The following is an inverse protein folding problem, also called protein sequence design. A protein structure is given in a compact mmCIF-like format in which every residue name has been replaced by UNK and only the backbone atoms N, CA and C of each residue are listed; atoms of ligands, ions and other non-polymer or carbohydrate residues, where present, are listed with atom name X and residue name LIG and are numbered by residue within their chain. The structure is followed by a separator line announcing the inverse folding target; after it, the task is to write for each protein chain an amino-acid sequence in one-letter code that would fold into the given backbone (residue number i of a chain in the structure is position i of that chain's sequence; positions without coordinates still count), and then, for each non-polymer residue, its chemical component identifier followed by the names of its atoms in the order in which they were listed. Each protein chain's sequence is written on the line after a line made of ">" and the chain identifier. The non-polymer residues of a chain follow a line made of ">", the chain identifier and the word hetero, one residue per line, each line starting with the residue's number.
data_IF_436722249632
#
_entry.id   IF_436722249632
#
_cell.length_a   1.000
_cell.length_b   1.000
_cell.length_c   1.000
_cell.angle_alpha   90.00
_cell.angle_beta   90.00
_cell.angle_gamma   90.00
#
_symmetry.space_group_name_H-M   'P 1'
#
loop_
_entity.id
_entity.type
_entity.pdbx_description
1 polymer ?
#
# COMPACT_ATOMS: atom_id res chain seq x y z
N UNK A 1 1.92 -7.27 6.57
CA UNK A 1 3.05 -6.10 7.15
C UNK A 1 4.17 -6.56 8.02
N UNK A 2 5.15 -5.69 8.42
CA UNK A 2 6.22 -5.86 8.88
C UNK A 2 6.13 -5.20 9.87
N UNK A 3 6.71 -5.05 11.78
CA UNK A 3 6.91 -3.80 11.81
C UNK A 3 8.25 -4.15 12.65
N UNK A 4 8.56 -3.05 13.32
CA UNK A 4 9.79 -3.19 14.10
C UNK A 4 9.71 -2.20 15.42
N UNK A 5 9.73 -3.30 16.15
CA UNK A 5 9.72 -2.86 17.70
C UNK A 5 10.79 -2.59 18.19
N UNK A 6 11.28 -1.38 19.16
CA UNK A 6 12.27 -1.53 20.00
C UNK A 6 11.77 -1.62 21.84
N UNK A 7 12.39 -2.64 22.26
CA UNK A 7 12.27 -2.68 23.40
C UNK A 7 12.33 -1.68 24.46
N UNK A 8 13.43 -1.10 24.29
CA UNK A 8 14.62 -0.10 25.35
C UNK A 8 14.26 1.31 24.86
N UNK A 9 13.25 1.59 23.79
CA UNK A 9 12.80 3.19 23.11
C UNK A 9 11.42 2.95 23.54
N UNK A 10 10.50 1.77 23.36
CA UNK A 10 9.44 1.14 23.49
C UNK A 10 8.50 1.94 22.04
N UNK A 11 9.71 2.07 20.71
CA UNK A 11 8.97 2.73 19.60
C UNK A 11 8.48 1.18 18.60
N UNK A 12 7.49 1.27 18.16
CA UNK A 12 6.95 0.67 17.16
C UNK A 12 7.13 1.29 15.56
N UNK A 13 7.33 0.89 14.52
CA UNK A 13 7.50 1.28 13.25
C UNK A 13 7.35 0.38 12.23
N UNK A 14 6.80 0.70 11.14
CA UNK A 14 7.02 -0.05 9.91
C UNK A 14 8.36 -0.25 9.19
N UNK A 15 8.64 -1.63 9.52
CA UNK A 15 9.98 -2.52 8.67
C UNK A 15 9.96 -1.85 7.64
N UNK A 16 11.24 -0.74 7.17
CA UNK A 16 11.44 -0.64 5.62
C UNK A 16 12.32 -1.58 5.23
N UNK A 17 12.11 -2.10 4.11
CA UNK A 17 13.10 -3.21 3.17
C UNK A 17 14.57 -3.15 3.25
N UNK A 18 14.91 -1.88 3.43
CA UNK A 18 16.37 -1.65 3.34
C UNK A 18 16.38 -1.30 4.82
N UNK A 19 15.70 -1.55 5.65
CA UNK A 19 15.95 -0.67 7.02
C UNK A 19 16.82 -2.29 7.89
N UNK A 20 17.95 -1.95 8.33
CA UNK A 20 18.82 -2.58 9.36
C UNK A 20 18.13 -3.37 9.95
N UNK A 21 17.65 -4.32 10.94
CA UNK A 21 16.98 -5.20 12.57
C UNK A 21 17.33 -4.49 13.55
N UNK A 22 17.66 -2.95 13.39
CA UNK A 22 18.18 -2.19 14.12
C UNK A 22 17.05 -0.72 14.36
N UNK A 23 17.20 -0.37 15.95
CA UNK A 23 17.05 1.03 15.98
C UNK A 23 17.61 2.31 15.48
N UNK A 24 16.88 3.00 15.21
CA UNK A 24 17.71 4.27 14.54
C UNK A 24 17.95 5.30 15.69
N UNK A 25 17.23 5.00 16.79
CA UNK A 25 17.72 6.23 17.79
C UNK A 25 18.51 5.68 18.82
N UNK A 26 18.83 4.02 19.44
CA UNK A 26 19.41 3.53 20.29
C UNK A 26 20.73 2.52 19.57
N UNK A 27 19.85 2.20 18.28
CA UNK A 27 20.99 1.52 17.58
C UNK A 27 20.70 -0.66 18.10
N UNK A 28 19.73 -0.93 19.04
CA UNK A 28 19.30 -2.23 19.71
C UNK A 28 19.22 -2.73 18.83
N UNK A 29 18.64 -4.18 18.67
CA UNK A 29 17.99 -4.96 17.77
C UNK A 29 16.61 -5.08 17.88
N UNK A 30 15.80 -5.06 16.95
CA UNK A 30 14.48 -4.46 17.18
C UNK A 30 13.70 -6.09 17.35
N UNK A 31 12.92 -6.16 17.48
CA UNK A 31 11.98 -7.33 17.34
C UNK A 31 10.84 -7.22 16.35
N UNK A 32 10.97 -8.01 15.28
CA UNK A 32 10.24 -8.03 14.09
C UNK A 32 8.69 -8.60 14.56
N UNK A 33 7.87 -7.94 14.09
CA UNK A 33 6.05 -8.20 14.42
C UNK A 33 5.64 -8.22 12.77
N UNK A 34 4.48 -9.74 12.76
CA UNK A 34 4.64 -9.75 11.50
C UNK A 34 3.07 -9.69 11.31
N UNK A 35 2.35 -8.67 11.05
CA UNK A 35 0.93 -8.28 11.33
C UNK A 35 0.32 -8.91 9.60
N UNK A 36 -0.52 -9.75 9.48
CA UNK A 36 -1.32 -9.74 8.50
C UNK A 36 -2.17 -8.93 7.54
N UNK A 37 -1.38 -9.28 6.38
CA UNK A 37 -2.72 -7.91 5.74
C UNK A 37 -3.75 -8.29 5.73
N UNK A 38 -4.77 -7.17 5.52
CA UNK A 38 -6.46 -7.04 5.83
C UNK A 38 -6.57 -6.83 4.56
N UNK A 39 -8.22 -6.98 4.36
CA UNK A 39 -8.85 -6.71 3.62
C UNK A 39 -9.13 -5.58 3.11
N UNK A 40 -8.77 -4.64 3.93
CA UNK A 40 -8.04 -3.67 3.01
C UNK A 40 -6.77 -2.83 2.62
N UNK A 41 -5.79 -3.73 3.34
CA UNK A 41 -4.09 -3.97 1.93
C UNK A 41 -4.60 -4.62 0.84
N UNK A 42 -5.83 -5.50 0.65
CA UNK A 42 -5.91 -6.15 -0.58
C UNK A 42 -6.95 -5.36 -1.65
N UNK A 43 -8.02 -4.61 -1.20
CA UNK A 43 -8.71 -3.44 -2.20
C UNK A 43 -7.73 -2.21 -2.54
N UNK A 44 -6.70 -1.67 -1.40
CA UNK A 44 -5.45 -0.73 -1.94
C UNK A 44 -4.75 -1.35 -3.29
N UNK A 45 -4.33 -2.47 -3.18
CA UNK A 45 -3.72 -3.45 -4.50
C UNK A 45 -4.69 -3.17 -5.63
N UNK A 46 -6.04 -4.02 -5.55
CA UNK A 46 -7.15 -3.77 -6.75
C UNK A 46 -7.00 -2.25 -6.93
N UNK A 47 -7.25 -0.67 -6.45
CA UNK A 47 -7.35 0.12 -6.48
C UNK A 47 -6.21 0.76 -7.72
N UNK A 48 -4.77 0.21 -6.93
CA UNK A 48 -3.56 0.78 -7.80
C UNK A 48 -3.44 0.21 -8.26
N UNK A 49 -3.67 -1.25 -9.34
CA UNK A 49 -3.73 -2.44 -10.00
C UNK A 49 -4.85 -1.22 -11.33
N UNK A 50 -5.78 -1.18 -11.15
CA UNK A 50 -6.84 -0.64 -12.16
C UNK A 50 -6.40 0.69 -12.55
N UNK A 51 -5.92 1.53 -11.69
CA UNK A 51 -4.58 3.14 -11.86
C UNK A 51 -3.97 2.85 -12.71
N UNK A 52 -2.81 1.77 -12.88
CA UNK A 52 -1.84 1.71 -13.66
C UNK A 52 -2.33 0.99 -14.83
N UNK A 53 -3.35 0.06 -14.90
CA UNK A 53 -3.63 -0.04 -16.08
C UNK A 53 -4.31 1.15 -17.08
N UNK A 54 -4.85 2.09 -16.66
CA UNK A 54 -5.91 2.74 -17.25
C UNK A 54 -4.58 3.79 -17.24
N UNK A 55 -3.71 4.32 -16.38
CA UNK A 55 -2.29 5.28 -16.97
C UNK A 55 -1.78 4.05 -17.87
N UNK A 56 -1.35 3.17 -18.29
CA UNK A 56 -1.01 1.83 -18.90
C UNK A 56 -1.33 2.31 -20.07
N UNK A 57 -2.42 2.34 -20.76
CA UNK A 57 -3.39 2.58 -21.63
C UNK A 57 -3.27 3.83 -22.03
N UNK A 58 -3.50 5.32 -21.09
CA UNK A 58 -3.34 6.41 -21.70
C UNK A 58 -2.27 6.85 -21.95
N UNK A 59 -0.67 6.18 -21.70
CA UNK A 59 0.65 6.24 -22.13
C UNK A 59 0.90 5.61 -23.60
N UNK A 60 0.54 4.24 -23.54
CA UNK A 60 0.54 3.22 -24.96
C UNK A 60 -0.51 3.44 -25.83
N UNK A 61 -0.68 4.64 -26.11
CA UNK A 61 -1.59 4.93 -27.09
C UNK A 61 -0.69 4.28 -28.57
N UNK A 62 0.23 4.12 -29.00
CA UNK A 62 0.54 3.60 -29.84
C UNK A 62 0.93 2.02 -29.82
N UNK A 63 0.32 0.99 -29.80
CA UNK A 63 0.52 -0.23 -30.18
C UNK A 63 0.40 -1.17 -28.96
N UNK A 64 -0.21 -2.80 -28.96
CA UNK A 64 -0.18 -4.08 -28.24
C UNK A 64 -1.00 -3.92 -27.29
N UNK A 65 -1.92 -3.37 -26.21
CA UNK A 65 -2.30 -3.68 -25.57
C UNK A 65 -4.03 -3.90 -25.40
N UNK A 66 -4.54 -3.77 -26.90
CA UNK A 66 -5.54 -2.93 -26.87
C UNK A 66 -7.09 -3.93 -27.20
N UNK A 67 -6.71 -4.84 -26.94
CA UNK A 67 -7.63 -6.67 -27.19
C UNK A 67 -9.02 -6.27 -25.81
N UNK A 68 -8.70 -5.88 -25.12
CA UNK A 68 -9.30 -5.96 -23.45
C UNK A 68 -10.23 -4.28 -23.51
N UNK A 69 -9.60 -3.09 -24.30
CA UNK A 69 -9.69 -1.86 -24.30
C UNK A 69 -10.71 -1.38 -25.07
N UNK A 70 -11.42 -2.01 -26.09
CA UNK A 70 -12.12 -1.49 -27.33
C UNK A 70 -13.52 -0.94 -26.43
N UNK A 71 -13.79 -1.35 -24.87
CA UNK A 71 -14.69 -0.92 -24.31
C UNK A 71 -14.37 0.42 -23.21
N UNK A 72 -13.11 0.95 -23.47
CA UNK A 72 -12.15 1.83 -22.58
C UNK A 72 -12.29 3.05 -23.98
N UNK A 73 -11.88 2.51 -24.51
CA UNK A 73 -11.76 3.74 -26.08
C UNK A 73 -13.40 4.26 -26.61
N UNK A 74 -14.10 3.98 -25.79
CA UNK A 74 -15.41 4.98 -26.23
C UNK A 74 -15.21 5.76 -24.72
N UNK A 75 -14.85 6.15 -23.96
CA UNK A 75 -14.58 6.54 -22.89
C UNK A 75 -13.57 8.08 -23.52
N UNK A 76 -14.19 9.42 -22.61
CA UNK A 76 -13.29 10.46 -23.18
C UNK A 76 -12.40 10.70 -22.20
N UNK A 77 -11.14 10.83 -22.77
CA UNK A 77 -10.03 11.47 -22.00
C UNK A 77 -9.76 11.57 -20.90
N UNK A 78 -10.70 12.62 -20.30
CA UNK A 78 -10.88 13.33 -19.17
C UNK A 78 -11.59 12.52 -18.28
N UNK A 79 -12.68 11.51 -18.25
CA UNK A 79 -12.58 10.86 -17.49
C UNK A 79 -11.89 9.66 -17.35
N UNK A 80 -11.39 8.98 -18.13
CA UNK A 80 -10.13 8.28 -17.69
C UNK A 80 -8.94 8.79 -17.04
N UNK A 81 -8.61 9.99 -17.04
CA UNK A 81 -7.66 10.92 -16.36
C UNK A 81 -8.73 10.95 -15.02
N UNK A 82 -9.85 11.46 -14.68
CA UNK A 82 -10.40 11.63 -13.37
C UNK A 82 -10.77 10.45 -12.81
N UNK A 83 -10.76 9.13 -13.41
CA UNK A 83 -10.85 7.44 -12.94
C UNK A 83 -9.50 6.84 -12.25
N UNK A 84 -8.52 7.37 -13.08
CA UNK A 84 -6.61 6.97 -12.22
C UNK A 84 -7.03 7.85 -11.02
N UNK A 85 -7.28 9.01 -10.75
CA UNK A 85 -6.98 9.91 -9.80
C UNK A 85 -7.65 9.61 -8.96
N UNK A 86 -9.29 9.24 -8.95
CA UNK A 86 -10.04 8.68 -7.75
C UNK A 86 -9.52 7.34 -7.48
N UNK A 87 -9.05 6.49 -8.09
CA UNK A 87 -8.81 5.08 -8.05
C UNK A 87 -7.54 5.08 -7.54
N UNK A 88 -6.41 6.23 -7.51
CA UNK A 88 -4.98 6.52 -6.80
C UNK A 88 -6.01 7.21 -5.14
N UNK A 89 -7.08 7.74 -5.16
CA UNK A 89 -7.35 8.21 -4.17
C UNK A 89 -7.90 7.55 -3.14
N UNK A 90 -8.97 6.93 -4.15
CA UNK A 90 -9.05 5.51 -3.04
C UNK A 90 -8.37 4.32 -2.71
N UNK A 91 -7.03 3.84 -3.43
CA UNK A 91 -6.35 2.78 -3.19
C UNK A 91 -5.56 3.51 -1.46
N UNK A 92 -4.80 5.45 -1.61
CA UNK A 92 -4.78 6.12 -0.64
C UNK A 92 -5.84 5.76 0.97
N UNK A 93 -7.16 5.82 0.77
CA UNK A 93 -7.73 5.83 1.96
C UNK A 93 -7.67 4.24 2.63
N UNK A 94 -7.70 3.37 1.48
CA UNK A 94 -7.45 1.83 2.07
C UNK A 94 -6.36 1.47 2.34
N UNK A 95 -5.21 2.04 1.85
CA UNK A 95 -3.47 2.29 2.25
C UNK A 95 -3.90 3.22 3.99
N UNK A 96 -4.46 3.70 4.43
CA UNK A 96 -3.99 4.55 5.51
C UNK A 96 -5.10 3.54 6.63
N UNK A 97 -6.26 2.81 6.39
CA UNK A 97 -7.01 2.01 6.85
C UNK A 97 -6.16 1.16 7.49
N UNK A 98 -5.77 0.36 6.47
CA UNK A 98 -4.72 -0.88 6.39
C UNK A 98 -3.72 -0.22 7.45
N UNK A 99 -3.13 0.77 7.09
CA UNK A 99 -2.05 0.94 8.36
C UNK A 99 -2.35 0.97 9.56
N UNK A 100 -3.49 1.77 10.20
CA UNK A 100 -4.32 2.30 11.12
C UNK A 100 -4.76 0.86 12.25
N UNK A 101 -5.14 -0.32 11.63
CA UNK A 101 -5.21 -1.60 11.66
C UNK A 101 -4.26 -2.07 11.95
N UNK A 102 -3.19 -2.29 10.92
CA UNK A 102 -1.69 -3.10 11.59
C UNK A 102 -1.26 -2.60 12.54
N UNK A 103 -0.84 -1.13 12.71
CA UNK A 103 -0.76 -0.45 13.95
C UNK A 103 -0.86 -1.07 14.82
N UNK A 104 -2.54 -1.12 15.33
CA UNK A 104 -3.20 -1.42 16.44
C UNK A 104 -3.23 -2.64 17.33
N UNK A 105 -2.95 -4.05 15.84
CA UNK A 105 -2.65 -4.88 16.12
C UNK A 105 -1.34 -5.50 16.52
N UNK A 106 -0.53 -4.80 15.70
CA UNK A 106 1.05 -4.49 16.08
C UNK A 106 1.05 -4.20 17.79
N UNK A 107 0.79 -2.94 18.07
CA UNK A 107 0.93 -2.50 19.66
C UNK A 107 -0.04 -3.56 20.55
N UNK A 108 -1.26 -4.05 19.66
CA UNK A 108 -1.78 -5.07 20.98
C UNK A 108 -1.01 -6.61 21.27
N UNK A 109 -0.08 -6.72 20.12
CA UNK A 109 0.95 -8.43 20.29
C UNK A 109 1.71 -7.81 21.27
N UNK A 110 2.39 -6.71 20.89
CA UNK A 110 3.41 -6.20 22.33
C UNK A 110 2.83 -6.61 23.71
N UNK A 111 1.43 -5.87 23.82
CA UNK A 111 0.96 -5.48 24.98
C UNK A 111 0.82 -6.72 25.81
N UNK A 112 0.09 -8.18 25.12
CA UNK A 112 -0.39 -9.55 25.30
C UNK A 112 0.94 -10.39 25.32
N UNK A 113 2.19 -9.77 25.49
CA UNK A 113 3.34 -10.55 26.07
C UNK A 113 4.26 -10.05 27.16
#
# INVERSE_FOLDING_TARGET
>A
MKFCYCPDCKILRPKNWYSREKCEICGAHCKVIRVKTTVFGWLSYLFSLVAILFLVDFIAQDHAFLKFLDFIKAIPSELLVASIFISIFIAFIFQYLELTKATKTARGMIKGK
#
